data_IF_380982415558
#
_entry.id   IF_380982415558
#
_cell.length_a   1.000
_cell.length_b   1.000
_cell.length_c   1.000
_cell.angle_alpha   90.00
_cell.angle_beta   90.00
_cell.angle_gamma   90.00
#
_symmetry.space_group_name_H-M   'P 1'
#
loop_
_entity.id
_entity.type
_entity.pdbx_description
1 polymer ?
#
# COMPACT_ATOMS: atom_id res chain seq x y z
N UNK A 1 -16.61 -7.65 -5.63
CA UNK A 1 -14.89 -7.77 -6.28
C UNK A 1 -13.93 -7.99 -4.83
N UNK A 2 -12.79 -8.52 -4.92
CA UNK A 2 -12.21 -8.57 -4.40
C UNK A 2 -11.33 -7.92 -3.26
N UNK A 3 -11.53 -8.03 -2.05
CA UNK A 3 -10.84 -6.58 -1.52
C UNK A 3 -9.56 -6.96 -1.28
N UNK A 4 -8.52 -5.92 -1.08
CA UNK A 4 -7.08 -5.94 -0.79
C UNK A 4 -6.92 -4.99 0.01
N UNK A 5 -6.00 -5.46 0.94
CA UNK A 5 -5.19 -4.26 1.96
C UNK A 5 -3.89 -4.42 1.65
N UNK A 6 -3.74 -3.02 1.08
CA UNK A 6 -2.80 -2.56 -0.14
C UNK A 6 -1.98 -1.51 1.85
N UNK A 7 -0.52 -1.10 1.45
CA UNK A 7 0.19 -0.60 2.31
C UNK A 7 1.24 0.03 1.61
N UNK A 8 0.56 1.11 2.45
CA UNK A 8 1.79 2.52 1.27
C UNK A 8 2.80 2.39 2.90
N UNK A 9 4.04 2.58 2.62
CA UNK A 9 5.13 2.69 3.56
C UNK A 9 6.19 3.61 2.75
N UNK A 10 6.46 4.71 3.54
CA UNK A 10 7.26 5.91 2.67
C UNK A 10 8.54 6.31 3.44
N UNK A 11 9.75 6.44 2.95
CA UNK A 11 10.88 7.46 3.59
C UNK A 11 11.07 8.75 2.57
N UNK A 12 10.32 9.80 3.03
CA UNK A 12 10.70 10.77 2.08
C UNK A 12 9.52 10.58 0.93
N UNK A 13 10.16 10.62 -0.07
CA UNK A 13 9.67 10.65 -1.28
C UNK A 13 9.43 9.18 -1.92
N UNK A 14 10.04 7.95 -1.42
CA UNK A 14 10.26 6.80 -1.39
C UNK A 14 9.56 6.41 -1.00
N UNK A 15 8.95 5.32 -1.66
CA UNK A 15 7.88 4.32 -1.69
C UNK A 15 8.65 2.71 -1.70
N UNK A 16 7.92 2.20 -0.58
CA UNK A 16 8.57 0.26 -0.50
C UNK A 16 7.28 -0.68 -1.61
N UNK A 17 8.35 -0.90 -2.81
CA UNK A 17 7.33 -1.82 -3.74
C UNK A 17 8.30 -3.32 -3.43
N UNK A 18 7.00 -4.42 -3.58
CA UNK A 18 7.73 -5.48 -3.79
C UNK A 18 7.23 -6.02 -4.95
N UNK A 19 7.84 -7.39 -5.70
CA UNK A 19 7.58 -8.19 -6.63
C UNK A 19 7.90 -9.17 -6.16
N UNK A 20 6.79 -10.70 -7.20
CA UNK A 20 7.28 -11.80 -7.22
C UNK A 20 8.15 -12.17 -8.34
N UNK A 21 8.70 -13.18 -8.35
CA UNK A 21 9.55 -13.57 -9.48
C UNK A 21 9.04 -13.55 -10.43
N UNK A 22 9.27 -12.51 -12.04
CA UNK A 22 9.11 -12.28 -12.94
C UNK A 22 7.92 -11.34 -12.97
N UNK A 23 7.32 -11.08 -11.92
CA UNK A 23 6.17 -10.44 -11.93
C UNK A 23 6.43 -8.65 -11.50
N UNK A 24 5.01 -8.03 -11.69
CA UNK A 24 5.47 -6.48 -12.29
C UNK A 24 5.65 -5.98 -10.39
N UNK A 25 5.96 -4.95 -10.34
CA UNK A 25 6.23 -4.11 -9.02
C UNK A 25 4.88 -3.72 -8.41
N UNK A 26 4.10 -3.78 -7.05
CA UNK A 26 3.12 -3.87 -6.85
C UNK A 26 3.24 -2.96 -4.79
N UNK A 27 2.23 -2.41 -4.59
CA UNK A 27 2.75 -2.22 -3.00
C UNK A 27 2.44 -3.21 -2.30
N UNK A 28 2.81 -3.59 -1.24
CA UNK A 28 2.89 -4.83 -0.34
C UNK A 28 1.14 -4.91 -0.12
N UNK A 29 0.64 -6.10 -0.08
CA UNK A 29 -0.40 -6.18 0.70
C UNK A 29 -1.26 -7.53 0.24
N UNK A 30 -2.32 -8.09 0.41
CA UNK A 30 -2.95 -8.99 0.40
C UNK A 30 -4.24 -9.07 0.56
N UNK A 31 -5.13 -9.97 0.31
CA UNK A 31 -6.62 -10.02 0.59
C UNK A 31 -6.68 -10.69 2.28
N UNK A 32 -7.74 -9.86 2.99
CA UNK A 32 -8.01 -10.00 4.16
C UNK A 32 -8.52 -11.81 4.53
N UNK A 33 -8.31 -12.47 5.46
CA UNK A 33 -8.39 -13.62 5.44
C UNK A 33 -9.96 -14.02 6.16
N UNK A 34 -10.21 -14.62 6.41
CA UNK A 34 -11.79 -14.98 6.86
C UNK A 34 -11.75 -14.22 8.41
N UNK A 35 -12.80 -13.73 8.79
CA UNK A 35 -12.54 -12.94 10.12
C UNK A 35 -11.64 -11.87 10.31
N UNK A 36 -10.95 -11.38 9.54
CA UNK A 36 -9.73 -10.39 9.74
C UNK A 36 -10.18 -9.34 9.53
N UNK A 37 -9.73 -8.02 9.91
CA UNK A 37 -9.94 -7.16 9.25
C UNK A 37 -9.30 -6.60 8.39
N UNK A 38 -9.61 -5.32 7.14
CA UNK A 38 -8.24 -4.75 6.40
C UNK A 38 -7.28 -4.20 6.81
N UNK A 39 -7.15 -3.75 8.03
CA UNK A 39 -5.99 -3.15 8.54
C UNK A 39 -4.82 -3.95 9.46
N UNK A 40 -5.93 -5.46 9.82
CA UNK A 40 -4.93 -6.28 10.04
C UNK A 40 -4.39 -7.47 9.27
N UNK A 41 -5.13 -7.46 8.27
CA UNK A 41 -4.49 -8.16 7.10
C UNK A 41 -3.21 -7.23 6.67
N UNK A 42 -3.24 -5.75 6.29
CA UNK A 42 -2.33 -5.00 6.10
C UNK A 42 -1.05 -4.96 6.93
N UNK A 43 -1.21 -5.35 8.07
CA UNK A 43 0.52 -5.21 9.42
C UNK A 43 0.19 -6.97 8.74
N UNK A 44 -0.30 -7.97 8.38
CA UNK A 44 0.32 -9.02 8.54
C UNK A 44 0.97 -9.26 7.17
N UNK A 45 0.14 -8.33 6.02
CA UNK A 45 0.96 -8.86 5.02
C UNK A 45 1.95 -8.08 4.86
N UNK A 46 2.81 -6.64 5.31
CA UNK A 46 3.49 -6.66 5.28
C UNK A 46 4.78 -7.12 5.98
N UNK A 47 4.15 -7.21 6.80
CA UNK A 47 5.35 -8.23 7.85
C UNK A 47 5.97 -9.73 7.26
N UNK A 48 4.74 -10.29 6.39
CA UNK A 48 5.23 -11.48 5.74
C UNK A 48 5.95 -11.28 4.54
N UNK A 49 5.70 -10.19 3.50
CA UNK A 49 6.29 -9.46 2.50
C UNK A 49 7.98 -9.53 2.57
N UNK A 50 7.75 -8.75 3.71
CA UNK A 50 9.01 -7.42 3.83
C UNK A 50 10.10 -7.75 4.76
N UNK A 51 9.24 -8.26 6.38
CA UNK A 51 9.68 -8.40 7.84
C UNK A 51 9.39 -7.11 8.21
N UNK A 52 8.60 -6.30 7.67
CA UNK A 52 8.88 -5.22 8.75
C UNK A 52 7.35 -5.02 9.59
N UNK A 53 7.82 -4.65 11.03
CA UNK A 53 6.51 -4.96 12.10
C UNK A 53 6.28 -3.37 11.51
N UNK A 54 4.77 -3.73 11.84
CA UNK A 54 4.19 -2.28 11.67
C UNK A 54 3.23 -1.70 13.12
N UNK A 55 3.89 -0.92 13.63
CA UNK A 55 2.89 -0.34 14.81
C UNK A 55 1.79 0.41 14.93
N UNK A 56 1.47 0.81 13.62
CA UNK A 56 0.29 1.06 13.69
C UNK A 56 0.04 1.25 11.47
N UNK A 57 -1.35 1.09 11.33
CA UNK A 57 -1.41 0.69 9.82
C UNK A 57 -3.14 1.82 9.67
N UNK A 58 -2.63 3.09 9.85
CA UNK A 58 -3.53 3.98 9.31
C UNK A 58 -4.40 4.02 8.10
N UNK A 59 -5.86 4.21 8.31
CA UNK A 59 -6.32 4.00 7.42
C UNK A 59 -6.33 4.92 6.25
N UNK A 60 -6.03 5.09 5.12
CA UNK A 60 -6.19 6.62 3.92
C UNK A 60 -7.72 6.63 3.56
N UNK A 61 -7.94 5.77 2.85
CA UNK A 61 -8.77 5.68 1.69
C UNK A 61 -9.18 4.37 0.91
N UNK A 62 -9.88 4.13 -0.07
CA UNK A 62 -10.42 3.01 -0.71
C UNK A 62 -10.65 3.02 -2.42
N UNK A 63 -10.25 2.33 -2.92
CA UNK A 63 -10.01 2.65 -4.63
C UNK A 63 -10.13 1.28 -5.13
N UNK A 64 -11.70 1.52 -5.88
CA UNK A 64 -11.41 0.55 -7.16
C UNK A 64 -10.54 0.02 -8.15
N UNK A 65 -10.03 -0.95 -8.73
CA UNK A 65 -9.38 -1.37 -9.39
C UNK A 65 -10.19 -2.48 -10.04
N UNK A 66 -10.15 -2.72 -11.38
CA UNK A 66 -10.57 -3.61 -12.67
C UNK A 66 -11.27 -5.01 -11.76
N UNK A 67 -10.16 -5.17 -10.61
CA UNK A 67 -10.87 -6.23 -10.11
C UNK A 67 -10.69 -6.91 -8.54
N UNK A 68 -10.19 -5.40 -7.98
CA UNK A 68 -10.20 -5.09 -6.75
C UNK A 68 -10.31 -4.03 -5.70
N UNK A 69 -10.68 -4.22 -5.09
CA UNK A 69 -11.27 -2.93 -3.92
C UNK A 69 -9.88 -3.29 -3.37
N UNK A 70 -9.08 -2.58 -3.31
CA UNK A 70 -8.14 -1.63 -2.21
C UNK A 70 -8.53 -0.72 -1.16
N UNK A 71 -7.84 -1.12 0.38
CA UNK A 71 -8.16 -0.60 1.16
C UNK A 71 -7.01 -0.29 1.45
N UNK A 72 -6.17 1.01 1.28
CA UNK A 72 -5.10 1.93 1.59
C UNK A 72 -4.70 2.39 2.83
N UNK A 73 -3.38 1.93 3.40
CA UNK A 73 -3.26 1.80 4.65
C UNK A 73 -1.74 2.58 4.77
N UNK A 74 -1.54 3.51 5.50
CA UNK A 74 -0.39 4.21 5.86
C UNK A 74 0.62 3.42 6.93
N UNK A 75 1.65 2.95 6.68
CA UNK A 75 2.45 2.21 7.67
C UNK A 75 3.02 2.98 8.57
N UNK A 76 3.00 3.00 9.88
CA UNK A 76 3.75 3.44 11.10
C UNK A 76 5.19 2.65 11.03
N UNK A 77 6.23 2.54 10.65
CA UNK A 77 7.61 1.82 10.73
C UNK A 77 8.73 2.64 11.25
N UNK A 78 9.85 1.71 11.95
CA UNK A 78 10.78 2.13 12.36
C UNK A 78 11.45 2.72 11.01
N UNK A 79 11.68 4.10 11.10
CA UNK A 79 12.90 4.68 10.36
C UNK A 79 13.72 3.67 9.76
N UNK A 80 14.67 3.00 10.86
CA UNK A 80 15.94 2.40 10.20
C UNK A 80 15.40 0.81 9.91
N UNK A 81 14.20 0.59 9.94
CA UNK A 81 13.88 -1.00 9.58
C UNK A 81 14.45 -1.18 8.19
N UNK A 82 14.68 -2.71 8.11
CA UNK A 82 15.35 -2.96 6.81
C UNK A 82 14.64 -3.91 6.53
N UNK A 83 13.94 -3.40 5.08
CA UNK A 83 12.92 -4.35 4.55
C UNK A 83 13.97 -5.48 3.59
N UNK A 84 12.76 -6.74 4.08
CA UNK A 84 13.82 -8.18 3.04
C UNK A 84 12.75 -8.59 2.60
N UNK A 85 12.81 -8.97 1.21
CA UNK A 85 12.07 -10.16 0.55
C UNK A 85 11.64 -11.55 1.50
N UNK A 86 10.46 -11.82 1.77
CA UNK A 86 10.15 -13.18 2.12
C UNK A 86 8.70 -13.80 1.64
N UNK A 87 8.81 -14.86 1.84
CA UNK A 87 7.55 -15.61 1.30
C UNK A 87 7.56 -15.51 -0.01
N UNK A 88 6.34 -15.61 -0.72
CA UNK A 88 6.37 -15.33 -2.38
C UNK A 88 6.64 -14.13 -2.83
N UNK A 89 7.32 -13.14 -2.10
CA UNK A 89 8.07 -11.97 -2.71
C UNK A 89 9.48 -12.76 -2.78
N UNK A 90 10.30 -12.27 -4.17
CA UNK A 90 11.38 -12.39 -4.85
C UNK A 90 12.34 -11.06 -4.56
N UNK A 91 12.25 -9.93 -4.57
CA UNK A 91 12.19 -8.44 -4.72
C UNK A 91 11.76 -7.54 -3.53
N UNK A 92 12.19 -6.73 -2.63
CA UNK A 92 11.71 -5.67 -2.73
C UNK A 92 12.15 -4.74 -2.72
N UNK A 93 11.89 -3.21 -2.66
CA UNK A 93 12.92 -1.93 -2.84
C UNK A 93 12.27 -0.23 -2.61
N UNK A 94 13.09 0.33 -1.68
CA UNK A 94 12.55 1.47 -1.63
C UNK A 94 12.73 2.24 -3.03
N UNK A 95 11.46 2.81 -3.66
CA UNK A 95 11.64 3.91 -5.19
C UNK A 95 11.42 5.03 -5.20
N UNK A 96 11.89 5.93 -5.73
CA UNK A 96 11.36 7.14 -5.93
C UNK A 96 10.46 7.66 -6.49
N UNK A 97 9.55 7.95 -5.80
CA UNK A 97 8.04 8.70 -6.61
C UNK A 97 7.47 8.73 -7.76
N UNK A 98 8.99 9.88 -8.21
CA UNK A 98 9.38 9.92 -9.67
C UNK A 98 9.84 9.05 -10.92
N UNK A 99 10.39 7.83 -9.82
CA UNK A 99 10.44 6.37 -10.94
C UNK A 99 9.46 5.59 -11.28
N UNK A 100 8.00 5.65 -10.61
CA UNK A 100 7.25 4.95 -10.81
C UNK A 100 7.06 4.83 -12.26
N UNK A 101 6.98 6.09 -13.03
CA UNK A 101 6.67 5.61 -14.54
C UNK A 101 7.20 5.12 -15.46
N UNK A 102 8.82 4.56 -14.96
CA UNK A 102 9.45 3.90 -15.86
C UNK A 102 9.49 2.25 -15.27
N UNK A 103 8.72 2.22 -14.37
CA UNK A 103 8.63 0.55 -13.79
C UNK A 103 7.95 0.18 -14.51
N UNK A 104 7.69 -1.21 -14.20
CA UNK A 104 6.96 -2.00 -15.08
C UNK A 104 5.78 -2.65 -13.67
N UNK A 105 4.63 -1.45 -12.87
CA UNK A 105 4.27 -1.90 -12.11
C UNK A 105 2.71 -2.31 -12.53
N UNK A 106 2.35 -3.21 -11.07
CA UNK A 106 0.38 -3.57 -11.41
C UNK A 106 0.01 -2.63 -11.56
N UNK A 107 -1.13 -2.40 -12.13
CA UNK A 107 -2.35 -1.43 -12.31
C UNK A 107 -3.19 -1.83 -10.85
N UNK A 108 -3.47 -0.93 -10.00
CA UNK A 108 -3.85 0.21 -10.50
C UNK A 108 -2.38 1.57 -9.29
N UNK A 109 -0.99 0.56 -9.11
CA UNK A 109 -0.51 0.63 -8.37
C UNK A 109 0.44 2.20 -8.21
N UNK A 110 0.32 3.19 -9.57
CA UNK A 110 1.19 4.23 -9.26
C UNK A 110 0.21 5.36 -9.06
N UNK A 111 -1.31 4.80 -9.56
CA UNK A 111 -2.64 5.78 -9.09
C UNK A 111 -3.02 6.17 -7.34
N UNK A 112 -2.35 4.47 -7.09
CA UNK A 112 -2.93 4.82 -5.39
C UNK A 112 -1.95 5.57 -4.81
N UNK A 113 -0.54 5.63 -4.96
CA UNK A 113 0.54 6.22 -4.74
C UNK A 113 0.65 7.91 -5.33
N UNK A 114 -0.25 8.13 -6.21
CA UNK A 114 -0.53 9.70 -6.31
C UNK A 114 -1.41 10.11 -5.78
N UNK A 115 -2.43 9.20 -5.22
CA UNK A 115 -3.51 9.24 -4.54
C UNK A 115 -3.47 9.81 -3.04
N UNK A 116 -2.23 8.37 -2.35
CA UNK A 116 -1.99 8.85 -1.36
C UNK A 116 -1.04 10.46 -1.08
N UNK A 117 -0.12 10.61 -1.55
CA UNK A 117 0.67 11.34 -1.49
C UNK A 117 -0.20 12.71 -1.54
N UNK A 118 -1.12 12.76 -2.45
CA UNK A 118 -2.10 14.13 -2.34
C UNK A 118 -2.92 14.10 -1.16
N UNK A 119 -3.92 12.73 -0.48
CA UNK A 119 -4.34 12.27 0.47
C UNK A 119 -3.70 13.22 1.65
N UNK A 120 -2.53 12.78 2.16
CA UNK A 120 -1.34 13.02 3.17
C UNK A 120 -1.16 14.64 2.74
N UNK A 121 -1.18 15.22 1.94
CA UNK A 121 -0.32 16.98 1.75
C UNK A 121 -2.01 17.64 2.48
N UNK A 122 -2.98 17.22 2.70
CA UNK A 122 -4.29 17.56 2.85
C UNK A 122 -4.05 18.27 4.39
N UNK A 123 -4.62 19.05 4.55
CA UNK A 123 -5.10 19.68 5.71
C UNK A 123 -6.26 18.52 6.35
N UNK A 124 -6.14 18.07 7.76
CA UNK A 124 -6.72 17.56 8.50
C UNK A 124 -8.18 17.91 8.91
N UNK A 125 -9.55 17.45 8.37
CA UNK A 125 -10.44 18.41 9.53
C UNK A 125 -10.40 17.76 10.51
N UNK A 126 -11.76 18.08 11.62
CA UNK A 126 -11.55 17.76 12.66
C UNK A 126 -11.99 16.45 13.02
N UNK A 127 -11.74 16.49 14.57
CA UNK A 127 -12.30 14.72 15.00
C UNK A 127 -13.06 14.63 14.85
N UNK A 128 -13.43 13.14 14.14
CA UNK A 128 -14.83 12.86 13.70
C UNK A 128 -15.51 12.61 12.34
N UNK A 129 -14.22 13.32 11.22
CA UNK A 129 -14.65 13.24 10.04
C UNK A 129 -13.82 11.59 9.65
N UNK A 130 -14.76 10.75 8.67
CA UNK A 130 -13.99 9.54 8.87
C UNK A 130 -12.90 10.17 7.21
N UNK A 131 -12.37 9.46 7.27
CA UNK A 131 -11.11 9.46 6.37
C UNK A 131 -11.66 8.47 5.40
N UNK A 132 -11.52 9.34 4.42
CA UNK A 132 -12.96 9.31 3.35
C UNK A 132 -12.53 7.78 2.23
N UNK A 133 -14.10 7.56 1.45
CA UNK A 133 -13.93 7.35 0.77
C UNK A 133 -13.55 7.99 -0.98
N UNK A 134 -12.33 7.94 -1.52
CA UNK A 134 -11.77 8.22 -3.36
C UNK A 134 -12.61 6.65 -3.92
N UNK A 135 -13.13 7.66 -4.80
CA UNK A 135 -13.75 7.03 -5.82
C UNK A 135 -13.05 7.67 -7.02
N UNK A 136 -11.70 6.85 -7.02
CA UNK A 136 -11.50 7.27 -8.42
C UNK A 136 -11.17 6.40 -9.80
N UNK A 137 -11.96 6.19 -10.13
CA UNK A 137 -12.99 5.80 -11.34
C UNK A 137 -12.14 5.19 -12.25
N UNK A 138 -11.37 4.21 -11.77
CA UNK A 138 -10.25 3.34 -12.42
C UNK A 138 -10.34 2.20 -12.92
N UNK A 139 -10.02 2.82 -14.39
CA UNK A 139 -9.92 0.95 -15.03
C UNK A 139 -8.46 0.89 -14.79
N UNK A 140 -8.85 -0.76 -14.56
CA UNK A 140 -7.68 -1.25 -14.58
C UNK A 140 -6.24 -1.04 -14.98
#
# INVERSE_FOLDING_TARGET
>A
MKERATVLCRRGDRILLVARLNARWVLPGGGPRRGESPRDAARRELLEETGLACGNARYLFRVAGAHKLHHVFLADIDPDAVARPAHEIAQCAWIDREALGSLHCSQPTPLIVELAFDWLRQPRLAPGVVDGDVFAGIAA
#
